data_IF_909382670238
#
_entry.id   IF_909382670238
#
_cell.length_a   1.000
_cell.length_b   1.000
_cell.length_c   1.000
_cell.angle_alpha   90.00
_cell.angle_beta   90.00
_cell.angle_gamma   90.00
#
_symmetry.space_group_name_H-M   'P 1'
#
loop_
_entity.id
_entity.type
_entity.pdbx_description
1 polymer ?
#
# COMPACT_ATOMS: atom_id res chain seq x y z
N UNK A 1 -4.01 -21.41 -15.27
CA UNK A 1 -3.78 -20.70 -14.40
C UNK A 1 -4.49 -19.71 -13.98
N UNK A 2 -4.50 -19.66 -12.33
CA UNK A 2 -5.39 -19.26 -11.54
C UNK A 2 -4.84 -17.79 -11.50
N UNK A 3 -5.44 -16.73 -11.07
CA UNK A 3 -5.15 -15.35 -10.92
C UNK A 3 -6.35 -14.87 -10.18
N UNK A 4 -6.17 -14.24 -9.21
CA UNK A 4 -7.36 -13.52 -8.51
C UNK A 4 -6.49 -11.87 -7.57
N UNK A 5 -7.31 -11.01 -7.47
CA UNK A 5 -6.91 -9.96 -6.67
C UNK A 5 -8.12 -10.14 -5.46
N UNK A 6 -6.82 -9.52 -4.51
CA UNK A 6 -7.07 -9.78 -3.12
C UNK A 6 -7.30 -8.78 -2.56
N UNK A 7 -9.17 -8.34 -2.45
CA UNK A 7 -9.29 -6.99 -1.79
C UNK A 7 -9.31 -6.50 -0.44
N UNK A 8 -8.87 -5.35 0.06
CA UNK A 8 -9.22 -5.44 1.34
C UNK A 8 -10.67 -4.78 1.76
N UNK A 9 -11.23 -4.99 0.83
CA UNK A 9 -12.56 -5.14 1.13
C UNK A 9 -13.62 -5.78 0.66
N UNK A 10 -14.57 -5.96 1.01
CA UNK A 10 -15.89 -6.81 0.45
C UNK A 10 -16.80 -6.26 -0.91
N UNK A 11 -17.01 -4.85 -1.03
CA UNK A 11 -17.41 -4.29 -1.97
C UNK A 11 -16.49 -3.38 -2.65
N UNK A 12 -16.41 -3.28 -4.25
CA UNK A 12 -15.35 -2.06 -5.09
C UNK A 12 -15.66 -0.98 -3.92
N UNK A 13 -16.78 -0.71 -3.36
CA UNK A 13 -16.77 0.74 -3.13
C UNK A 13 -15.85 0.86 -1.51
N UNK A 14 -16.00 0.10 -0.95
CA UNK A 14 -15.39 -0.12 0.36
C UNK A 14 -13.53 -0.55 0.24
N UNK A 15 -13.55 -0.93 -0.80
CA UNK A 15 -12.12 -1.87 -0.99
C UNK A 15 -10.97 -0.51 -1.22
N UNK A 16 -11.89 0.78 -2.48
CA UNK A 16 -11.85 1.87 -2.81
C UNK A 16 -11.56 2.93 -1.89
N UNK A 17 -12.65 2.91 -0.79
CA UNK A 17 -12.06 3.58 0.43
C UNK A 17 -10.91 3.35 1.41
N UNK A 18 -10.77 1.44 1.96
CA UNK A 18 -9.65 1.23 2.44
C UNK A 18 -8.33 1.20 1.81
N UNK A 19 -8.42 1.34 0.29
CA UNK A 19 -7.17 1.98 -0.28
C UNK A 19 -6.39 3.31 -0.33
N UNK A 20 -7.46 4.30 0.41
CA UNK A 20 -6.80 5.59 1.52
C UNK A 20 -7.02 5.55 2.80
N UNK A 21 -7.39 4.91 3.66
CA UNK A 21 -8.05 5.22 4.96
C UNK A 21 -8.00 4.38 5.83
N UNK A 22 -7.62 3.23 5.25
CA UNK A 22 -7.26 1.85 6.20
C UNK A 22 -6.30 1.90 6.26
N UNK A 23 -5.78 2.20 7.85
CA UNK A 23 -4.49 1.59 8.61
C UNK A 23 -3.46 0.47 7.65
N UNK A 24 -2.35 0.53 7.29
CA UNK A 24 -1.69 0.01 6.52
C UNK A 24 -1.06 -2.01 7.55
N UNK A 25 -1.09 -1.61 8.20
CA UNK A 25 -0.98 -2.92 8.87
C UNK A 25 -2.36 -4.05 8.98
N UNK A 26 -2.92 -2.97 9.51
CA UNK A 26 -4.36 -3.32 9.30
C UNK A 26 -4.83 -3.92 8.05
N UNK A 27 -4.45 -3.32 7.00
CA UNK A 27 -4.70 -3.63 5.01
C UNK A 27 -3.94 -5.02 5.03
N UNK A 28 -2.67 -5.04 5.70
CA UNK A 28 -1.81 -6.56 5.94
C UNK A 28 -2.67 -7.65 6.28
N UNK A 29 -3.18 -7.35 7.29
CA UNK A 29 -4.01 -8.51 8.21
C UNK A 29 -5.17 -9.08 7.24
N UNK A 30 -5.82 -8.58 6.96
CA UNK A 30 -6.78 -8.48 5.54
C UNK A 30 -6.51 -8.89 4.32
N UNK A 31 -5.07 -8.90 3.89
CA UNK A 31 -4.62 -9.55 2.74
C UNK A 31 -4.31 -11.20 3.23
N UNK A 32 -3.68 -10.96 3.91
CA UNK A 32 -3.32 -12.40 4.92
C UNK A 32 -4.41 -13.43 5.47
N UNK A 33 -5.30 -12.99 5.80
CA UNK A 33 -6.48 -13.81 5.81
C UNK A 33 -7.04 -14.05 4.96
N UNK A 34 -7.31 -13.13 3.64
CA UNK A 34 -7.81 -13.69 2.36
C UNK A 34 -7.20 -14.45 1.34
N UNK A 35 -5.72 -14.48 1.40
CA UNK A 35 -4.70 -15.59 0.99
C UNK A 35 -4.65 -16.62 1.76
N UNK A 36 -4.40 -16.81 2.87
CA UNK A 36 -5.06 -18.03 3.41
C UNK A 36 -6.81 -18.25 3.51
N UNK A 37 -7.13 -17.80 3.30
CA UNK A 37 -9.05 -18.18 2.80
C UNK A 37 -9.25 -19.26 1.45
N UNK A 38 -7.90 -18.64 0.41
CA UNK A 38 -8.31 -19.20 -0.88
C UNK A 38 -7.34 -20.42 -1.15
N UNK A 39 -8.31 -21.84 -1.32
CA UNK A 39 -7.31 -22.73 -1.19
C UNK A 39 -6.40 -22.97 -2.67
N UNK A 40 -6.77 -22.24 -3.88
CA UNK A 40 -5.73 -22.35 -4.62
C UNK A 40 -4.46 -21.71 -4.64
N UNK A 41 -4.38 -20.56 -3.81
CA UNK A 41 -3.28 -20.23 -3.17
C UNK A 41 -2.38 -21.14 -1.67
N UNK A 42 -3.05 -21.98 -1.27
CA UNK A 42 -2.60 -22.27 -0.15
C UNK A 42 -1.36 -23.39 -0.15
N UNK A 43 -0.90 -23.49 -1.36
CA UNK A 43 0.81 -23.72 -2.33
C UNK A 43 1.83 -22.77 -2.07
N UNK A 44 1.32 -21.67 -2.04
CA UNK A 44 2.13 -20.50 -2.44
C UNK A 44 1.83 -19.89 -3.61
N UNK A 45 2.45 -18.60 -3.97
CA UNK A 45 1.56 -17.99 -5.03
C UNK A 45 2.72 -16.53 -5.78
N UNK A 46 2.89 -16.27 -6.38
CA UNK A 46 3.33 -15.49 -7.25
C UNK A 46 2.51 -14.33 -6.50
N UNK A 47 2.84 -12.81 -6.48
CA UNK A 47 2.44 -11.68 -6.44
C UNK A 47 2.92 -10.60 -7.48
N UNK A 48 2.29 -9.33 -7.95
CA UNK A 48 2.74 -8.38 -8.19
C UNK A 48 1.67 -7.34 -7.81
N UNK A 49 2.61 -6.01 -7.16
CA UNK A 49 1.96 -5.00 -6.97
C UNK A 49 1.82 -3.65 -7.69
N UNK A 50 1.14 -2.92 -7.36
CA UNK A 50 1.33 -1.42 -8.13
C UNK A 50 1.43 -0.37 -6.74
N UNK A 51 1.73 0.67 -7.23
CA UNK A 51 2.40 1.79 -6.19
C UNK A 51 2.27 1.21 -5.06
N UNK A 52 1.24 1.51 -4.04
CA UNK A 52 1.13 1.16 -2.76
C UNK A 52 0.65 -0.03 -2.49
N UNK A 53 0.17 -0.77 -3.37
CA UNK A 53 0.25 -2.24 -3.28
C UNK A 53 1.96 -2.64 -3.19
N UNK A 54 2.61 -2.66 -3.35
CA UNK A 54 3.70 -3.21 -2.95
C UNK A 54 3.99 -3.07 -1.83
N UNK A 55 3.75 -2.01 -0.69
CA UNK A 55 4.03 -2.09 0.59
C UNK A 55 3.28 -3.54 1.37
N UNK A 56 2.30 -3.11 0.94
CA UNK A 56 1.01 -4.43 1.08
C UNK A 56 1.68 -5.41 0.81
N UNK A 57 2.25 -6.38 -0.15
CA UNK A 57 2.48 -7.53 -0.44
C UNK A 57 4.10 -7.88 0.05
N UNK A 58 4.87 -6.58 0.19
CA UNK A 58 6.58 -6.77 1.26
C UNK A 58 5.61 -6.64 2.55
N UNK A 59 5.01 -6.48 2.88
CA UNK A 59 4.79 -6.28 4.26
C UNK A 59 4.13 -7.74 4.77
N UNK A 60 2.91 -8.12 3.93
CA UNK A 60 2.26 -9.41 4.02
C UNK A 60 3.56 -10.58 3.92
N UNK A 61 5.16 -10.55 2.89
CA UNK A 61 5.87 -11.23 3.14
C UNK A 61 6.79 -10.52 4.16
N UNK A 62 6.82 -9.93 4.79
CA UNK A 62 7.83 -9.44 6.35
C UNK A 62 6.85 -10.23 7.44
N UNK A 63 5.78 -10.04 7.64
CA UNK A 63 4.91 -10.12 8.54
C UNK A 63 4.61 -11.80 8.98
N UNK A 64 3.94 -12.17 7.54
CA UNK A 64 3.08 -13.65 7.50
C UNK A 64 4.22 -14.41 6.81
N UNK A 65 4.53 -14.07 5.19
CA UNK A 65 4.83 -15.63 4.70
C UNK A 65 3.58 -16.18 4.32
N UNK A 66 2.94 -16.29 4.39
CA UNK A 66 2.34 -18.03 4.79
C UNK A 66 0.65 -18.19 4.61
N UNK A 67 0.69 -18.34 3.41
CA UNK A 67 1.23 -19.38 2.24
C UNK A 67 2.07 -18.78 2.00
N UNK A 68 3.74 -19.19 1.21
CA UNK A 68 4.54 -18.58 0.63
C UNK A 68 4.50 -17.74 -0.55
N UNK A 69 5.19 -16.15 -0.74
CA UNK A 69 5.07 -15.96 -1.74
C UNK A 69 6.32 -16.16 -2.51
N UNK A 70 6.06 -16.45 -3.76
CA UNK A 70 7.33 -17.26 -4.50
C UNK A 70 8.41 -16.11 -5.32
N UNK A 71 7.53 -15.35 -5.92
CA UNK A 71 7.84 -14.41 -6.57
C UNK A 71 6.97 -13.28 -6.12
N UNK A 72 7.93 -12.21 -6.14
CA UNK A 72 6.87 -10.86 -5.83
C UNK A 72 7.60 -9.92 -6.90
N UNK A 73 6.67 -9.41 -7.94
CA UNK A 73 7.03 -8.05 -8.58
C UNK A 73 6.83 -6.89 -7.93
N UNK A 74 7.39 -5.86 -7.78
CA UNK A 74 7.08 -4.65 -7.68
C UNK A 74 6.81 -3.58 -8.75
N UNK A 75 5.54 -3.04 -8.92
CA UNK A 75 5.67 -2.03 -10.29
C UNK A 75 5.74 -0.79 -9.65
N UNK A 76 5.58 0.21 -10.27
CA UNK A 76 6.41 1.69 -9.50
C UNK A 76 5.95 1.46 -8.02
N UNK A 77 6.62 1.05 -6.90
CA UNK A 77 6.50 1.05 -5.95
C UNK A 77 7.00 1.67 -5.08
N UNK A 78 6.56 2.24 -3.82
CA UNK A 78 6.83 2.95 -2.77
C UNK A 78 8.08 2.48 -1.87
N UNK A 79 8.47 1.16 -2.28
CA UNK A 79 9.34 0.79 -1.08
C UNK A 79 10.10 1.23 0.27
N UNK A 80 10.59 2.60 -0.16
CA UNK A 80 11.24 3.47 0.69
C UNK A 80 10.42 4.74 1.34
N UNK A 81 8.88 4.89 0.94
CA UNK A 81 8.35 5.60 1.48
C UNK A 81 7.90 6.83 -0.40
N UNK A 82 7.49 7.94 0.13
CA UNK A 82 7.59 9.32 -0.35
C UNK A 82 7.66 10.43 0.80
N UNK A 83 8.19 11.36 0.10
CA UNK A 83 8.48 12.36 0.81
C UNK A 83 8.24 13.72 0.13
N UNK A 84 7.40 13.72 -0.64
CA UNK A 84 6.55 14.91 -1.48
C UNK A 84 5.07 14.68 -1.91
N UNK A 85 4.03 15.76 -2.17
CA UNK A 85 3.11 15.67 -2.62
C UNK A 85 3.07 15.92 -4.12
N UNK A 86 2.53 14.84 -4.86
CA UNK A 86 2.20 14.83 -6.82
C UNK A 86 2.15 16.40 -6.83
N UNK A 87 2.90 16.52 -7.95
CA UNK A 87 3.47 17.66 -8.98
C UNK A 87 3.25 18.78 -8.00
N UNK A 88 3.80 18.87 -6.50
CA UNK A 88 3.87 19.89 -6.05
C UNK A 88 5.46 20.10 -5.03
N UNK A 89 6.30 20.70 -6.14
CA UNK A 89 7.15 20.97 -6.32
C UNK A 89 7.94 22.48 -5.37
N UNK A 90 8.74 22.46 -4.20
CA UNK A 90 9.07 23.79 -3.36
C UNK A 90 9.81 24.67 -4.18
N UNK A 91 10.05 24.00 -5.20
CA UNK A 91 11.30 24.91 -6.34
C UNK A 91 10.37 25.10 -7.22
N UNK A 92 9.19 25.21 -7.63
CA UNK A 92 8.34 25.53 -8.39
C UNK A 92 7.82 27.28 -8.43
N UNK A 93 8.06 27.87 -9.40
CA UNK A 93 8.06 29.48 -9.46
C UNK A 93 7.17 29.98 -9.39
N UNK A 94 5.73 29.11 -9.56
CA UNK A 94 4.51 29.71 -8.91
C UNK A 94 3.90 29.56 -7.77
N UNK A 95 3.64 27.94 -7.96
CA UNK A 95 3.26 27.43 -6.27
C UNK A 95 4.51 26.93 -5.63
N UNK A 96 5.81 27.21 -5.82
CA UNK A 96 6.65 26.79 -4.48
C UNK A 96 6.60 27.03 -3.34
N UNK A 97 6.30 28.34 -2.61
CA UNK A 97 5.98 28.55 -1.42
C UNK A 97 4.96 27.94 -0.49
N UNK A 98 3.59 27.42 -1.68
CA UNK A 98 2.35 26.61 -1.13
C UNK A 98 2.96 25.17 -0.84
N UNK A 99 3.44 24.57 -1.77
CA UNK A 99 3.98 23.09 -1.81
C UNK A 99 4.66 23.27 -0.85
N UNK A 100 5.85 24.08 -0.06
CA UNK A 100 6.68 23.95 0.51
C UNK A 100 6.11 23.90 1.95
N UNK A 101 4.71 24.95 1.88
CA UNK A 101 3.82 24.61 3.52
C UNK A 101 3.28 23.73 3.40
N UNK A 102 2.60 23.05 2.32
CA UNK A 102 1.80 21.56 2.50
C UNK A 102 3.51 20.51 2.66
N UNK A 103 4.19 20.61 2.26
CA UNK A 103 5.18 19.25 2.66
C UNK A 103 5.30 19.89 4.24
N UNK A 104 5.37 20.74 4.49
CA UNK A 104 5.80 21.33 6.05
C UNK A 104 4.45 19.86 7.20
N UNK A 105 3.28 20.76 6.39
CA UNK A 105 1.69 20.18 7.43
C UNK A 105 1.83 18.94 6.95
N UNK A 106 2.30 18.28 6.20
CA UNK A 106 1.80 16.46 5.77
C UNK A 106 3.20 16.09 6.27
N UNK A 107 4.45 16.27 6.64
CA UNK A 107 5.38 15.78 7.19
C UNK A 107 4.80 15.80 8.74
N UNK A 108 4.47 17.34 9.34
CA UNK A 108 3.97 16.68 10.78
C UNK A 108 2.77 15.55 11.25
N UNK A 109 1.86 16.01 9.78
CA UNK A 109 0.54 14.55 10.44
C UNK A 109 1.07 13.86 10.17
N UNK A 110 1.94 13.41 9.26
CA UNK A 110 2.54 11.81 9.14
C UNK A 110 2.92 11.25 10.23
N UNK A 111 3.20 11.48 10.78
CA UNK A 111 4.04 11.10 12.27
C UNK A 111 3.16 11.70 13.81
N UNK A 112 2.20 12.26 13.30
CA UNK A 112 1.12 12.48 14.22
C UNK A 112 0.32 10.46 14.62
N UNK A 113 0.20 10.20 15.97
CA UNK A 113 -0.48 9.36 16.59
C UNK A 113 -1.62 9.24 16.17
N UNK A 114 -2.42 10.60 16.29
CA UNK A 114 -4.27 10.78 16.05
C UNK A 114 -4.06 10.46 14.48
N UNK A 115 -3.79 10.63 13.26
CA UNK A 115 -3.68 10.43 12.45
C UNK A 115 -3.20 9.50 12.01
#
# INVERSE_FOLDING_TARGET
>A
VYSVCIPTGDTRISDTINGFLLDMDSSVDVFAEKVRADPELANGFNAFGLSQGNNLIRGYIAKYNDPPCHTFMSICGINAGVGAFPNCSPQSKIIGGVCQALTEVLSTLAYNPVV
#
